data_IF_137246415731
#
_entry.id   IF_137246415731
#
_cell.length_a   1.000
_cell.length_b   1.000
_cell.length_c   1.000
_cell.angle_alpha   90.00
_cell.angle_beta   90.00
_cell.angle_gamma   90.00
#
_symmetry.space_group_name_H-M   'P 1'
#
loop_
_entity.id
_entity.type
_entity.pdbx_description
1 polymer ?
#
# COMPACT_ATOMS: atom_id res chain seq x y z
N UNK A 1 -6.49 -10.85 2.16
CA UNK A 1 -5.22 -10.68 2.33
C UNK A 1 -4.48 -11.19 0.64
N UNK A 2 -4.36 -12.62 0.56
CA UNK A 2 -3.31 -13.44 -0.61
C UNK A 2 -4.01 -12.36 -1.99
N UNK A 3 -5.47 -12.61 -2.67
CA UNK A 3 -6.02 -12.20 -3.63
C UNK A 3 -5.42 -10.85 -3.59
N UNK A 4 -5.54 -9.44 -2.80
CA UNK A 4 -5.06 -8.10 -2.74
C UNK A 4 -3.82 -8.10 -3.28
N UNK A 5 -3.08 -9.24 -2.39
CA UNK A 5 -1.21 -8.84 -2.82
C UNK A 5 -0.78 -9.30 -4.11
N UNK A 6 -1.62 -10.33 -4.49
CA UNK A 6 -1.26 -10.82 -5.80
C UNK A 6 -2.02 -10.06 -6.90
N UNK A 7 -3.00 -9.38 -6.83
CA UNK A 7 -3.70 -8.58 -7.78
C UNK A 7 -2.46 -7.00 -7.73
N UNK A 8 -1.85 -6.69 -6.70
CA UNK A 8 -1.12 -5.91 -6.20
C UNK A 8 0.46 -6.18 -7.41
N UNK A 9 1.04 -7.13 -7.02
CA UNK A 9 2.31 -7.42 -7.55
C UNK A 9 1.58 -8.02 -9.56
N UNK A 10 0.66 -8.47 -9.55
CA UNK A 10 0.18 -8.73 -10.66
C UNK A 10 -0.31 -7.44 -11.87
N UNK A 11 -0.64 -5.96 -11.36
CA UNK A 11 -1.07 -4.76 -12.11
C UNK A 11 -0.15 -4.07 -12.04
N UNK A 12 0.59 -4.09 -10.28
CA UNK A 12 2.14 -3.30 -10.39
C UNK A 12 3.08 -3.83 -10.38
N UNK A 13 4.28 -3.09 -11.23
CA UNK A 13 5.98 -3.81 -10.67
C UNK A 13 6.51 -2.74 -9.77
N UNK A 14 6.00 -1.59 -9.31
CA UNK A 14 6.59 -0.43 -8.55
C UNK A 14 5.63 -0.19 -7.84
N UNK A 15 5.68 0.26 -6.60
CA UNK A 15 4.49 0.71 -5.30
C UNK A 15 4.18 2.33 -5.96
N UNK A 16 2.89 2.41 -5.73
CA UNK A 16 2.33 3.22 -6.35
C UNK A 16 2.32 4.49 -5.26
N UNK A 17 2.25 4.04 -4.31
CA UNK A 17 3.09 5.12 -2.90
C UNK A 17 5.02 5.19 -3.04
N UNK A 18 5.35 5.25 -3.90
CA UNK A 18 6.74 5.68 -4.13
C UNK A 18 6.89 6.30 -4.93
N UNK A 19 7.23 7.73 -4.59
CA UNK A 19 7.89 8.67 -5.46
C UNK A 19 9.23 8.31 -6.11
N UNK A 20 9.82 8.02 -7.07
CA UNK A 20 11.32 8.30 -8.05
C UNK A 20 11.74 9.13 -7.92
N UNK A 21 11.54 10.05 -7.64
CA UNK A 21 12.43 11.40 -8.03
C UNK A 21 12.53 12.33 -6.56
N UNK A 22 11.91 11.58 -5.47
CA UNK A 22 12.34 12.03 -4.23
C UNK A 22 13.33 10.43 -3.53
N UNK A 23 13.00 9.74 -3.92
CA UNK A 23 12.74 8.48 -3.04
C UNK A 23 12.13 8.36 -2.23
N UNK A 24 10.48 8.98 -1.70
CA UNK A 24 9.89 8.65 -0.80
C UNK A 24 9.08 7.55 -0.73
N UNK A 25 8.18 7.64 0.05
CA UNK A 25 7.10 6.58 0.65
C UNK A 25 5.91 7.26 1.14
N UNK A 26 5.18 7.40 0.22
CA UNK A 26 4.11 8.18 0.75
C UNK A 26 3.14 7.49 1.80
N UNK A 27 3.41 6.29 2.26
CA UNK A 27 2.32 5.96 3.39
C UNK A 27 3.57 5.94 4.13
N UNK A 28 4.76 5.80 4.47
CA UNK A 28 5.78 6.27 5.21
C UNK A 28 5.41 8.08 6.05
N UNK A 29 5.61 8.65 4.97
CA UNK A 29 4.40 10.40 5.40
C UNK A 29 3.47 9.88 5.75
N UNK A 30 2.30 9.38 5.33
CA UNK A 30 0.97 9.82 5.64
C UNK A 30 0.94 8.81 7.24
N UNK A 31 2.10 7.78 7.62
CA UNK A 31 2.08 7.38 9.03
C UNK A 31 2.87 8.32 9.77
N UNK A 32 2.99 9.40 9.85
CA UNK A 32 3.76 10.49 10.06
C UNK A 32 5.56 10.38 10.30
N UNK A 33 5.61 9.66 9.46
CA UNK A 33 7.80 8.94 9.75
C UNK A 33 8.25 9.55 9.61
N UNK A 34 8.75 10.19 10.49
CA UNK A 34 10.20 11.23 10.69
C UNK A 34 11.09 11.06 9.34
N UNK A 35 11.11 9.91 8.94
CA UNK A 35 11.86 8.95 7.87
C UNK A 35 11.71 8.67 6.52
N UNK A 36 10.89 9.35 5.79
CA UNK A 36 10.06 8.81 4.92
C UNK A 36 10.59 8.02 3.36
N UNK A 37 11.79 7.90 3.38
CA UNK A 37 12.69 7.46 2.28
C UNK A 37 11.99 6.17 2.56
N UNK A 38 11.74 5.59 1.41
CA UNK A 38 11.77 3.86 0.54
C UNK A 38 12.91 3.27 1.29
N UNK A 39 12.77 2.11 1.51
CA UNK A 39 14.32 1.40 1.71
C UNK A 39 14.03 0.34 0.61
N UNK A 40 13.22 0.24 0.02
CA UNK A 40 13.04 -0.75 -1.33
C UNK A 40 13.06 -0.50 -2.37
N UNK A 41 12.91 0.78 -2.58
CA UNK A 41 13.26 1.42 -4.16
C UNK A 41 11.68 1.51 -4.66
N UNK A 42 10.33 1.11 -4.11
CA UNK A 42 9.22 1.27 -4.49
C UNK A 42 9.13 -0.51 -4.59
N UNK A 43 9.88 -1.29 -4.10
CA UNK A 43 9.41 -2.92 -4.66
C UNK A 43 8.21 -3.14 -3.40
N UNK A 44 7.28 -3.63 -3.83
CA UNK A 44 6.15 -4.34 -2.83
C UNK A 44 6.68 -5.48 -1.86
N UNK A 45 7.41 -6.48 -2.61
CA UNK A 45 7.49 -7.13 -2.51
C UNK A 45 8.59 -7.56 -1.35
N UNK A 46 7.64 -8.21 -0.10
CA UNK A 46 8.12 -8.01 1.57
C UNK A 46 8.77 -7.03 2.37
N UNK A 47 7.61 -5.73 1.44
CA UNK A 47 7.64 -4.23 2.30
C UNK A 47 6.90 -4.14 3.36
N UNK A 48 7.22 -4.39 4.86
CA UNK A 48 6.50 -4.58 6.07
C UNK A 48 5.43 -3.24 5.91
N UNK A 49 5.52 -2.01 5.56
CA UNK A 49 5.31 -0.61 5.58
C UNK A 49 4.00 -0.63 4.88
N UNK A 50 4.18 -1.52 3.60
CA UNK A 50 2.84 -1.66 2.82
C UNK A 50 2.21 -2.74 3.22
N UNK A 51 2.90 -3.84 3.71
CA UNK A 51 1.99 -4.90 4.29
C UNK A 51 1.00 -4.63 5.47
N UNK A 52 1.98 -3.69 6.61
CA UNK A 52 0.72 -2.87 7.55
C UNK A 52 -0.29 -1.93 6.90
N UNK A 53 -0.15 -1.10 6.26
CA UNK A 53 -1.19 -0.76 5.37
C UNK A 53 -2.19 -1.03 5.06
N UNK A 54 -1.94 -2.66 4.41
CA UNK A 54 -3.17 -3.15 3.19
C UNK A 54 -3.64 -3.92 4.50
N UNK A 55 -3.00 -4.22 5.83
CA UNK A 55 -3.78 -5.02 6.94
C UNK A 55 -4.87 -3.47 8.08
N UNK A 56 -3.80 -2.56 7.71
CA UNK A 56 -5.05 -1.58 8.58
C UNK A 56 -6.10 -0.93 7.97
N UNK A 57 -6.26 -1.01 6.39
CA UNK A 57 -7.35 -0.72 5.53
C UNK A 57 -8.16 -2.12 5.43
N UNK A 58 -7.88 -3.27 5.33
CA UNK A 58 -8.78 -4.20 5.31
C UNK A 58 -8.98 -4.11 6.55
N UNK A 59 -8.74 -4.08 7.65
CA UNK A 59 -9.60 -4.22 9.29
C UNK A 59 -10.52 -2.91 8.87
N UNK A 60 -10.02 -1.53 8.44
CA UNK A 60 -11.19 -0.22 8.14
C UNK A 60 -12.05 -1.16 7.28
N UNK A 61 -12.00 -1.83 6.15
CA UNK A 61 -13.35 -1.89 5.33
C UNK A 61 -14.31 -3.16 5.98
N UNK A 62 -13.63 -4.30 7.01
CA UNK A 62 -14.23 -5.18 7.36
C UNK A 62 -15.00 -4.92 8.79
N UNK A 63 -14.54 -3.44 9.64
CA UNK A 63 -15.21 -3.52 10.64
C UNK A 63 -16.36 -1.72 10.04
N UNK A 64 -16.38 -1.21 8.99
CA UNK A 64 -17.36 -0.59 8.08
C UNK A 64 -18.12 -0.90 7.57
N UNK A 65 -18.19 -2.32 7.34
CA UNK A 65 -19.05 -2.76 6.39
C UNK A 65 -19.10 -2.88 5.26
N UNK A 66 -18.18 -2.60 4.82
CA UNK A 66 -18.20 -1.80 3.10
C UNK A 66 -17.59 -2.98 2.36
N UNK A 67 -17.52 -3.44 1.22
CA UNK A 67 -17.52 -4.69 0.40
C UNK A 67 -16.05 -4.55 0.38
N UNK A 68 -15.48 -5.41 0.73
CA UNK A 68 -13.77 -6.30 0.41
C UNK A 68 -13.67 -5.52 -0.93
N UNK A 69 -12.08 -4.72 -0.59
CA UNK A 69 -12.07 -4.39 -2.26
C UNK A 69 -11.35 -5.93 -2.73
N UNK A 70 -11.86 -5.92 -4.37
CA UNK A 70 -11.73 -7.39 -5.03
C UNK A 70 -9.69 -7.00 -5.60
N UNK A 71 -9.48 -6.09 -6.01
CA UNK A 71 -8.38 -5.31 -6.90
C UNK A 71 -7.79 -4.27 -5.92
N UNK A 72 -6.17 -4.50 -5.77
CA UNK A 72 -5.88 -3.13 -5.21
C UNK A 72 -5.78 -1.86 -5.42
N UNK A 73 -6.05 -1.64 -6.93
CA UNK A 73 -6.87 -0.45 -7.72
C UNK A 73 -7.62 0.42 -7.29
N UNK A 74 -8.85 -0.64 -6.40
CA UNK A 74 -10.24 -0.22 -5.64
C UNK A 74 -9.71 0.24 -4.17
N UNK A 75 -8.72 0.26 -3.98
CA UNK A 75 -7.77 0.57 -2.18
C UNK A 75 -7.97 1.87 -2.28
N UNK A 76 -7.13 2.22 -3.98
CA UNK A 76 -6.53 3.76 -4.41
C UNK A 76 -7.78 4.57 -4.50
N UNK A 77 -8.89 4.16 -4.60
CA UNK A 77 -10.33 5.17 -4.75
C UNK A 77 -10.64 6.05 -3.83
N UNK A 78 -9.88 6.14 -2.77
CA UNK A 78 -9.61 6.39 -1.52
C UNK A 78 -9.01 7.85 -0.75
N UNK A 79 -9.17 8.80 -2.27
CA UNK A 79 -8.62 9.73 -1.77
C UNK A 79 -9.30 11.09 -2.64
#
# INVERSE_FOLDING_TARGET
MEKMIKSAKKYHKICPYYDKKTANCFIKQLKNIKVSKCDRDGKFDGCAVFTGYLEERYEWYVSSGVLLPVDFRDITSIF
#
